data_IF_559259914112
#
_entry.id   IF_559259914112
#
_cell.length_a   1.000
_cell.length_b   1.000
_cell.length_c   1.000
_cell.angle_alpha   90.00
_cell.angle_beta   90.00
_cell.angle_gamma   90.00
#
_symmetry.space_group_name_H-M   'P 1'
#
loop_
_entity.id
_entity.type
_entity.pdbx_description
1 polymer ?
#
# COMPACT_ATOMS: atom_id res chain seq x y z
N UNK A 1 -1.78 -29.63 -39.53
CA UNK A 1 -2.34 -29.85 -37.76
C UNK A 1 -2.13 -29.09 -37.02
N UNK A 2 -2.69 -27.99 -36.85
CA UNK A 2 -2.24 -27.59 -35.21
C UNK A 2 -2.68 -28.15 -34.41
N UNK A 3 -1.49 -27.13 -33.36
CA UNK A 3 -1.46 -28.50 -32.37
C UNK A 3 -2.72 -27.54 -31.59
N UNK A 4 -3.94 -28.37 -30.71
CA UNK A 4 -4.73 -28.14 -29.42
C UNK A 4 -4.14 -27.62 -28.20
N UNK A 5 -4.25 -25.72 -28.33
CA UNK A 5 -3.34 -25.42 -27.29
C UNK A 5 -4.74 -25.68 -26.38
N UNK A 6 -4.03 -25.54 -25.33
CA UNK A 6 -4.84 -25.75 -23.87
C UNK A 6 -5.26 -24.15 -23.28
N UNK A 7 -6.47 -24.08 -22.43
CA UNK A 7 -6.80 -22.96 -21.90
C UNK A 7 -5.60 -21.77 -21.22
N UNK A 8 -4.50 -22.83 -20.78
CA UNK A 8 -3.22 -22.32 -19.82
C UNK A 8 -1.99 -22.30 -20.24
N UNK A 9 -2.18 -22.17 -21.89
CA UNK A 9 -0.82 -22.22 -22.91
C UNK A 9 -0.81 -20.66 -22.75
N UNK A 10 -0.53 -20.03 -21.64
CA UNK A 10 0.42 -18.10 -21.88
C UNK A 10 1.65 -18.36 -21.91
N UNK A 11 1.72 -18.36 -23.10
CA UNK A 11 3.32 -18.32 -23.93
C UNK A 11 3.33 -16.59 -24.29
N UNK A 12 3.73 -15.93 -23.35
CA UNK A 12 3.96 -14.48 -23.55
C UNK A 12 4.25 -13.53 -25.00
N UNK A 13 4.88 -14.72 -25.96
CA UNK A 13 5.64 -13.90 -27.16
C UNK A 13 4.89 -14.78 -28.43
N UNK A 14 3.37 -15.17 -27.82
CA UNK A 14 2.34 -15.30 -28.89
C UNK A 14 2.17 -14.33 -29.28
N UNK A 15 2.16 -13.26 -30.24
CA UNK A 15 1.33 -12.64 -30.91
C UNK A 15 -0.05 -11.56 -30.36
N UNK A 16 -1.04 -13.10 -30.04
CA UNK A 16 -2.14 -12.92 -29.94
C UNK A 16 -2.30 -12.40 -28.06
N UNK A 17 -1.10 -12.78 -27.06
CA UNK A 17 -1.59 -12.89 -26.07
C UNK A 17 -2.08 -11.12 -25.57
N UNK A 18 -1.38 -10.60 -26.00
CA UNK A 18 -1.99 -8.96 -25.49
C UNK A 18 -3.13 -8.63 -26.08
N UNK A 19 -3.44 -9.13 -27.59
CA UNK A 19 -5.16 -8.81 -27.55
C UNK A 19 -5.93 -9.30 -27.00
N UNK A 20 -6.12 -10.67 -26.55
CA UNK A 20 -6.82 -11.73 -25.17
C UNK A 20 -6.85 -11.10 -24.06
N UNK A 21 -5.75 -10.23 -23.51
CA UNK A 21 -5.59 -9.60 -22.40
C UNK A 21 -6.59 -7.96 -22.18
N UNK A 22 -6.61 -7.76 -23.12
CA UNK A 22 -7.48 -6.54 -23.56
C UNK A 22 -8.86 -7.08 -23.52
N UNK A 23 -9.17 -7.76 -24.22
CA UNK A 23 -10.63 -8.61 -24.14
C UNK A 23 -11.01 -8.82 -23.26
N UNK A 24 -10.47 -9.86 -22.22
CA UNK A 24 -10.31 -10.03 -20.61
C UNK A 24 -10.80 -8.57 -19.86
N UNK A 25 -9.96 -7.44 -20.09
CA UNK A 25 -9.89 -6.87 -19.49
C UNK A 25 -11.34 -5.78 -19.60
N UNK A 26 -11.94 -5.74 -20.89
CA UNK A 26 -12.81 -5.18 -21.58
C UNK A 26 -14.32 -5.76 -21.34
N UNK A 27 -14.28 -6.99 -21.27
CA UNK A 27 -15.32 -7.79 -21.03
C UNK A 27 -15.97 -7.84 -19.42
N UNK A 28 -14.92 -7.26 -18.85
CA UNK A 28 -14.83 -6.91 -17.15
C UNK A 28 -15.92 -5.24 -17.23
N UNK A 29 -15.69 -4.55 -18.13
CA UNK A 29 -16.10 -2.91 -18.18
C UNK A 29 -17.28 -3.12 -18.64
N UNK A 30 -17.78 -3.58 -19.91
CA UNK A 30 -19.13 -4.00 -20.45
C UNK A 30 -19.86 -4.54 -20.21
N UNK A 31 -20.50 -4.44 -18.48
CA UNK A 31 -21.50 -4.33 -17.99
C UNK A 31 -22.35 -6.07 -17.49
N UNK A 32 -21.71 -7.18 -18.37
CA UNK A 32 -22.32 -8.15 -18.20
C UNK A 32 -22.53 -8.64 -17.14
N UNK A 33 -23.44 -9.12 -16.11
CA UNK A 33 -23.28 -9.76 -14.96
C UNK A 33 -22.33 -11.57 -15.37
N UNK A 34 -20.97 -11.27 -14.42
CA UNK A 34 -20.50 -12.63 -14.57
C UNK A 34 -21.39 -13.94 -14.05
N UNK A 35 -21.22 -15.06 -14.55
CA UNK A 35 -21.56 -15.77 -13.24
C UNK A 35 -21.47 -15.66 -11.95
N UNK A 36 -22.89 -15.74 -11.33
CA UNK A 36 -22.80 -15.39 -9.30
C UNK A 36 -21.27 -15.73 -9.17
N UNK A 37 -20.42 -15.00 -8.47
CA UNK A 37 -19.54 -15.34 -7.76
C UNK A 37 -20.07 -17.04 -6.63
N UNK A 38 -20.05 -18.26 -7.03
CA UNK A 38 -20.53 -19.46 -6.20
C UNK A 38 -19.51 -18.85 -5.11
N UNK A 39 -20.94 -18.70 -3.36
CA UNK A 39 -20.11 -18.62 -2.65
C UNK A 39 -19.75 -20.01 -2.16
N UNK A 40 -18.44 -19.46 -1.74
CA UNK A 40 -17.43 -21.15 -1.02
C UNK A 40 -18.58 -21.37 0.20
N UNK A 41 -19.40 -22.19 -0.01
CA UNK A 41 -19.99 -23.02 0.68
C UNK A 41 -19.48 -23.72 1.87
N UNK A 42 -18.66 -23.53 3.07
CA UNK A 42 -17.72 -24.22 4.26
C UNK A 42 -18.22 -25.65 3.38
N UNK A 43 -17.71 -26.72 2.70
CA UNK A 43 -18.24 -27.91 2.28
C UNK A 43 -16.39 -28.31 3.46
N UNK A 44 -16.49 -29.52 3.70
CA UNK A 44 -15.13 -30.23 4.46
C UNK A 44 -14.40 -30.09 3.19
N UNK A 45 -12.83 -29.47 3.75
CA UNK A 45 -11.83 -29.18 3.01
C UNK A 45 -11.29 -30.72 2.47
N UNK A 46 -11.54 -30.82 1.48
CA UNK A 46 -10.98 -32.30 0.39
C UNK A 46 -9.45 -31.96 0.35
N UNK A 47 -8.93 -33.19 0.88
CA UNK A 47 -7.50 -33.68 0.96
C UNK A 47 -7.33 -33.96 -0.37
N UNK A 48 -6.58 -32.95 -1.14
CA UNK A 48 -5.62 -32.91 -2.27
C UNK A 48 -4.19 -34.29 -2.23
N UNK A 49 -4.98 -35.57 -2.19
CA UNK A 49 -4.16 -36.60 -2.46
C UNK A 49 -2.96 -36.11 -3.63
N UNK A 50 -2.07 -36.31 -2.77
CA UNK A 50 -0.78 -36.70 -3.33
C UNK A 50 -0.47 -37.76 -4.73
N UNK A 51 -0.96 -37.45 -5.73
CA UNK A 51 -0.46 -38.24 -6.87
C UNK A 51 0.96 -37.73 -7.40
N UNK A 52 2.00 -38.90 -7.33
CA UNK A 52 3.39 -38.89 -7.64
C UNK A 52 3.33 -38.47 -8.62
N UNK A 53 4.05 -37.09 -9.48
CA UNK A 53 3.94 -36.58 -10.53
C UNK A 53 5.67 -37.06 -10.61
N UNK A 54 5.40 -38.56 -11.18
CA UNK A 54 6.65 -39.20 -11.41
C UNK A 54 7.37 -38.91 -13.17
N UNK A 55 6.44 -37.83 -13.17
CA UNK A 55 6.92 -37.49 -14.77
C UNK A 55 7.48 -36.20 -15.65
N UNK A 56 7.56 -35.59 -14.68
CA UNK A 56 8.46 -34.04 -15.07
C UNK A 56 9.87 -34.14 -14.94
N UNK A 57 10.87 -34.97 -14.59
CA UNK A 57 12.30 -34.82 -14.78
C UNK A 57 13.08 -36.41 -15.79
N UNK A 58 12.95 -35.51 -16.84
CA UNK A 58 13.22 -36.27 -18.02
C UNK A 58 14.99 -36.25 -18.16
N UNK A 59 15.34 -35.20 -17.44
CA UNK A 59 17.00 -35.11 -17.63
C UNK A 59 17.26 -34.42 -16.27
N UNK A 60 18.21 -34.99 -15.43
CA UNK A 60 18.59 -34.17 -14.19
C UNK A 60 20.56 -33.68 -14.23
N UNK A 61 20.64 -34.51 -15.24
CA UNK A 61 22.39 -33.97 -15.55
C UNK A 61 22.38 -32.31 -16.84
N UNK A 62 20.96 -31.75 -17.00
CA UNK A 62 21.21 -30.60 -17.45
C UNK A 62 21.39 -29.20 -17.12
N UNK A 63 21.33 -29.67 -15.81
CA UNK A 63 21.01 -28.67 -14.42
C UNK A 63 22.87 -28.12 -14.66
N UNK A 64 23.48 -27.01 -15.32
CA UNK A 64 24.47 -26.53 -15.52
C UNK A 64 25.31 -26.20 -14.05
N UNK A 65 26.23 -27.01 -13.69
CA UNK A 65 26.50 -26.88 -12.08
C UNK A 65 27.00 -25.48 -12.13
N UNK A 66 26.28 -24.90 -10.82
CA UNK A 66 25.78 -23.38 -10.55
C UNK A 66 27.28 -23.38 -10.03
N UNK A 67 28.96 -22.64 -10.59
CA UNK A 67 30.33 -22.77 -10.05
C UNK A 67 29.61 -21.64 -8.58
N UNK A 68 29.89 -22.32 -7.49
CA UNK A 68 29.88 -21.56 -6.22
C UNK A 68 31.04 -20.21 -6.56
N UNK A 69 30.53 -19.08 -6.94
CA UNK A 69 31.35 -17.67 -6.72
C UNK A 69 31.95 -17.58 -5.18
N UNK A 70 32.40 -17.98 -4.25
CA UNK A 70 32.93 -17.59 -2.87
C UNK A 70 34.45 -17.85 -2.98
N UNK A 71 35.19 -18.49 -3.83
CA UNK A 71 36.94 -18.52 -3.65
C UNK A 71 37.44 -17.69 -4.02
N UNK A 72 37.03 -16.86 -4.97
CA UNK A 72 38.32 -15.19 -4.63
C UNK A 72 37.67 -14.02 -4.92
N UNK A 73 37.55 -13.46 -4.17
CA UNK A 73 36.60 -12.16 -3.78
C UNK A 73 37.56 -11.72 -2.32
N UNK A 74 38.65 -11.01 -2.81
CA UNK A 74 39.21 -9.94 -1.54
C UNK A 74 38.91 -9.38 -0.82
N UNK A 75 38.82 -10.05 0.04
CA UNK A 75 38.50 -9.55 1.33
C UNK A 75 37.90 -7.97 1.35
N UNK A 76 36.70 -7.25 1.26
CA UNK A 76 36.35 -5.94 1.59
C UNK A 76 36.35 -6.11 3.18
N UNK A 77 37.28 -4.55 3.87
CA UNK A 77 36.72 -4.45 5.06
C UNK A 77 35.79 -4.23 5.78
N UNK A 78 34.93 -5.76 6.39
CA UNK A 78 33.66 -5.50 6.44
C UNK A 78 33.27 -4.65 8.11
N UNK A 79 32.69 -3.44 8.01
CA UNK A 79 32.57 -2.71 9.61
C UNK A 79 31.42 -3.57 10.17
N UNK A 80 31.05 -4.73 9.73
CA UNK A 80 30.20 -5.76 10.30
C UNK A 80 31.20 -6.02 11.72
N UNK A 81 31.05 -5.03 13.09
CA UNK A 81 30.93 -5.59 13.97
C UNK A 81 30.26 -7.10 14.50
N UNK A 82 30.55 -8.15 14.94
CA UNK A 82 30.17 -9.89 14.68
C UNK A 82 28.79 -9.19 15.93
N UNK A 83 27.71 -9.32 16.11
CA UNK A 83 26.91 -9.86 17.24
C UNK A 83 27.79 -10.53 18.23
N UNK A 84 27.76 -9.91 19.20
CA UNK A 84 28.50 -10.87 20.45
C UNK A 84 27.80 -12.65 20.43
N UNK A 85 29.00 -13.03 20.65
CA UNK A 85 28.61 -14.21 20.39
C UNK A 85 27.62 -15.35 21.49
N UNK A 86 26.58 -15.63 21.25
CA UNK A 86 26.08 -16.57 22.78
C UNK A 86 26.60 -17.24 23.26
N UNK A 87 26.38 -16.81 24.82
CA UNK A 87 27.47 -17.70 25.35
C UNK A 87 27.25 -19.10 24.99
N UNK A 88 28.04 -20.09 25.72
CA UNK A 88 28.25 -21.38 25.45
C UNK A 88 27.50 -22.09 26.75
N UNK A 89 26.23 -22.68 26.24
CA UNK A 89 25.63 -23.36 26.69
C UNK A 89 25.99 -24.92 27.07
N UNK A 90 26.38 -24.87 28.35
CA UNK A 90 27.18 -25.92 28.68
C UNK A 90 26.67 -27.10 28.39
N UNK A 91 27.11 -28.09 27.44
CA UNK A 91 26.56 -29.39 26.70
C UNK A 91 26.33 -30.31 28.06
N UNK A 92 25.18 -30.37 29.01
CA UNK A 92 25.29 -31.22 29.91
C UNK A 92 25.41 -32.95 29.26
N UNK A 93 26.06 -33.71 29.52
CA UNK A 93 25.89 -34.78 28.73
C UNK A 93 24.68 -36.02 28.94
N UNK A 94 24.09 -36.48 28.65
CA UNK A 94 22.91 -37.17 28.44
C UNK A 94 22.79 -38.21 29.66
N UNK A 95 22.19 -37.66 30.73
CA UNK A 95 21.50 -38.78 31.15
C UNK A 95 21.05 -40.41 31.01
N UNK A 96 21.81 -41.31 30.34
CA UNK A 96 21.51 -42.72 30.52
C UNK A 96 20.42 -43.12 31.46
N UNK A 97 19.70 -43.25 31.12
CA UNK A 97 18.34 -43.43 31.65
C UNK A 97 17.90 -45.38 30.94
N UNK A 98 18.05 -46.24 31.85
CA UNK A 98 18.02 -47.44 31.37
C UNK A 98 16.37 -48.26 31.10
N UNK A 99 15.66 -47.16 30.90
CA UNK A 99 14.74 -47.57 30.33
C UNK A 99 14.03 -47.54 28.89
N UNK A 100 14.55 -48.68 28.64
CA UNK A 100 14.40 -48.77 26.73
C UNK A 100 12.92 -49.13 25.94
N UNK A 101 12.07 -48.65 26.89
CA UNK A 101 10.91 -48.80 26.55
C UNK A 101 10.08 -47.26 27.13
N UNK A 102 10.70 -46.25 27.37
CA UNK A 102 10.24 -44.50 26.97
C UNK A 102 9.89 -44.15 25.77
N UNK A 103 8.38 -44.00 25.37
CA UNK A 103 8.66 -42.94 24.87
C UNK A 103 9.35 -42.07 24.51
N UNK A 104 9.52 -41.31 23.22
CA UNK A 104 10.43 -39.96 22.87
C UNK A 104 9.72 -39.12 24.25
N UNK A 105 10.41 -37.80 24.90
CA UNK A 105 9.84 -37.05 25.32
C UNK A 105 8.79 -36.13 24.16
N UNK A 106 7.53 -35.79 24.64
CA UNK A 106 7.02 -35.44 24.16
C UNK A 106 7.08 -33.66 23.95
N UNK A 107 7.67 -32.90 22.99
CA UNK A 107 8.06 -31.56 23.60
C UNK A 107 6.96 -30.99 24.11
N UNK A 108 7.27 -29.96 24.85
CA UNK A 108 5.86 -28.95 26.11
C UNK A 108 5.45 -28.21 24.82
N UNK A 109 4.11 -28.44 24.89
CA UNK A 109 2.90 -28.32 24.47
C UNK A 109 3.80 -26.75 24.12
N UNK A 110 4.46 -26.01 23.05
CA UNK A 110 4.06 -25.32 22.33
C UNK A 110 3.25 -23.92 22.65
N UNK A 111 3.82 -23.46 23.66
CA UNK A 111 2.73 -22.26 24.73
C UNK A 111 2.67 -20.96 23.92
N UNK A 112 1.85 -21.13 23.01
CA UNK A 112 1.87 -19.61 22.01
C UNK A 112 1.69 -18.66 23.37
N UNK A 113 3.14 -17.86 22.72
CA UNK A 113 3.34 -16.47 23.06
C UNK A 113 2.54 -15.88 22.36
N UNK A 114 1.07 -14.73 22.83
CA UNK A 114 0.51 -14.26 21.54
C UNK A 114 1.77 -12.86 21.50
N UNK A 115 1.93 -12.68 20.16
CA UNK A 115 2.47 -11.68 19.44
C UNK A 115 2.54 -10.23 20.24
N UNK A 116 3.24 -9.52 21.11
CA UNK A 116 3.43 -8.62 21.95
C UNK A 116 1.92 -7.44 21.25
N UNK A 117 1.35 -7.63 22.27
CA UNK A 117 0.28 -6.90 21.73
C UNK A 117 0.70 -5.08 21.70
N UNK A 118 0.29 -5.29 20.49
CA UNK A 118 1.19 -3.49 19.42
C UNK A 118 0.10 -2.56 20.46
N UNK A 119 1.54 -2.06 20.62
CA UNK A 119 1.64 -0.90 21.68
C UNK A 119 0.12 0.09 21.11
N UNK A 120 -0.42 0.53 22.44
CA UNK A 120 -2.45 1.20 21.77
C UNK A 120 -1.64 2.34 20.70
N UNK A 121 -2.07 2.21 19.89
CA UNK A 121 -2.06 3.03 19.07
C UNK A 121 -2.77 4.30 19.44
N UNK A 122 -2.38 5.31 20.18
CA UNK A 122 -3.27 6.53 19.99
C UNK A 122 -3.20 7.30 18.85
N UNK A 123 -4.63 7.13 18.21
CA UNK A 123 -4.78 8.08 17.08
C UNK A 123 -4.45 9.60 17.15
N UNK A 124 -3.67 10.06 16.78
CA UNK A 124 -3.51 11.28 16.29
C UNK A 124 -2.46 11.86 17.18
N UNK A 125 -1.65 10.68 18.05
CA UNK A 125 -0.82 11.27 19.20
C UNK A 125 0.72 11.30 18.29
N UNK A 126 0.55 10.65 17.50
CA UNK A 126 1.90 10.25 16.43
C UNK A 126 2.49 12.12 15.63
N UNK A 127 3.39 11.80 15.97
CA UNK A 127 4.36 12.71 14.91
C UNK A 127 4.86 12.34 13.62
N UNK A 128 4.33 13.02 12.85
CA UNK A 128 4.61 12.65 10.92
C UNK A 128 5.74 13.03 10.77
N UNK A 129 6.16 11.64 10.35
CA UNK A 129 8.03 11.59 9.64
C UNK A 129 7.80 12.82 8.81
N UNK A 130 9.68 13.31 8.86
CA UNK A 130 9.34 14.68 7.63
C UNK A 130 9.07 16.20 8.43
N UNK A 131 7.84 15.98 9.02
CA UNK A 131 7.57 17.46 9.41
C UNK A 131 7.69 17.64 11.05
N UNK A 132 7.84 16.72 12.26
CA UNK A 132 8.12 16.18 13.39
C UNK A 132 6.90 17.21 14.04
N UNK A 133 5.87 17.53 13.30
CA UNK A 133 4.56 18.32 13.71
C UNK A 133 3.30 17.13 13.90
N UNK A 134 2.51 17.16 15.26
CA UNK A 134 1.52 16.17 15.23
C UNK A 134 0.59 15.82 13.91
N UNK A 135 0.51 14.79 13.64
CA UNK A 135 -0.67 14.49 12.98
C UNK A 135 -1.73 15.25 12.92
N UNK A 136 -2.86 15.57 13.82
CA UNK A 136 -4.28 16.21 13.67
C UNK A 136 -3.67 17.74 13.53
N UNK A 137 -2.22 18.11 13.13
CA UNK A 137 -2.03 19.87 13.04
C UNK A 137 -1.67 19.39 11.25
N UNK A 138 -1.00 18.55 10.99
CA UNK A 138 -0.73 18.03 9.66
C UNK A 138 -1.88 17.94 8.81
N UNK A 139 -2.62 16.76 9.16
CA UNK A 139 -4.14 16.70 8.04
C UNK A 139 -5.03 17.96 8.24
N UNK A 140 -4.97 18.74 9.22
CA UNK A 140 -5.49 20.53 9.11
C UNK A 140 -4.98 21.23 8.31
N UNK A 141 -3.63 21.81 7.85
CA UNK A 141 -2.81 22.66 7.20
C UNK A 141 -3.36 22.89 6.13
N UNK A 142 -3.27 21.93 5.09
CA UNK A 142 -4.12 21.74 3.85
C UNK A 142 -5.63 22.85 3.40
N UNK A 143 -6.48 22.95 4.66
CA UNK A 143 -8.05 22.80 4.44
C UNK A 143 -7.83 24.65 5.32
N UNK A 144 -7.05 25.30 5.49
CA UNK A 144 -6.98 26.86 5.90
C UNK A 144 -7.50 27.57 4.39
N UNK A 145 -8.51 28.36 5.18
CA UNK A 145 -8.60 29.33 3.71
C UNK A 145 -7.62 30.15 2.82
N UNK A 146 -7.84 29.92 2.15
CA UNK A 146 -6.96 30.87 1.06
C UNK A 146 -5.64 30.42 0.66
N UNK A 147 -4.52 30.82 0.28
CA UNK A 147 -3.29 30.22 -0.31
C UNK A 147 -2.13 29.69 1.08
N UNK A 148 -2.41 30.12 1.82
CA UNK A 148 -1.80 29.95 3.40
C UNK A 148 -2.08 27.84 2.73
N UNK A 149 -3.24 26.96 2.90
CA UNK A 149 -3.38 25.76 2.81
C UNK A 149 -3.00 25.31 1.67
N UNK A 150 -3.21 25.92 0.43
CA UNK A 150 -2.38 25.47 -0.75
C UNK A 150 -0.81 25.33 -0.19
N UNK A 151 -0.12 26.27 0.04
CA UNK A 151 1.16 26.61 0.03
C UNK A 151 1.31 25.23 1.33
N UNK A 152 0.65 25.24 2.52
CA UNK A 152 1.00 24.00 3.25
C UNK A 152 1.05 23.01 2.50
N UNK A 153 -0.29 22.63 1.90
CA UNK A 153 -0.49 21.12 0.92
C UNK A 153 0.95 20.83 -0.12
N UNK A 154 1.10 21.61 -0.38
CA UNK A 154 2.23 21.58 -1.36
C UNK A 154 3.46 21.04 -0.60
N UNK A 155 3.38 21.85 0.28
CA UNK A 155 4.90 21.47 1.53
C UNK A 155 4.71 20.36 1.77
N UNK A 156 3.52 20.06 2.39
CA UNK A 156 3.16 18.50 3.31
C UNK A 156 3.48 17.67 1.79
N UNK A 157 2.77 17.26 0.57
CA UNK A 157 3.35 16.74 -0.09
C UNK A 157 4.44 16.04 -0.83
N UNK A 158 5.29 17.33 -0.28
CA UNK A 158 7.22 17.66 -0.69
C UNK A 158 7.56 16.92 0.26
N UNK A 159 7.47 17.15 1.69
CA UNK A 159 7.68 16.22 2.81
C UNK A 159 7.51 15.38 2.96
N UNK A 160 6.33 15.22 2.76
CA UNK A 160 5.67 13.85 3.92
C UNK A 160 6.07 12.60 3.47
N UNK A 161 6.90 11.30 4.05
CA UNK A 161 7.44 10.55 3.03
C UNK A 161 6.35 9.24 3.25
N UNK A 162 6.32 8.44 1.43
CA UNK A 162 5.30 7.72 1.15
C UNK A 162 4.83 6.61 2.08
N UNK A 163 5.49 6.25 3.11
CA UNK A 163 4.45 5.31 4.45
C UNK A 163 3.25 6.07 5.10
N UNK A 164 3.47 7.50 5.43
CA UNK A 164 2.54 8.20 5.87
C UNK A 164 1.16 8.37 5.36
N UNK A 165 0.65 7.24 4.64
CA UNK A 165 -0.69 7.51 3.39
C UNK A 165 -1.66 8.28 3.81
N UNK A 166 -1.84 7.88 5.04
CA UNK A 166 -3.26 9.06 5.99
C UNK A 166 -2.71 10.37 5.41
N UNK A 167 -1.11 11.25 6.01
CA UNK A 167 -1.64 12.69 6.17
C UNK A 167 -1.16 13.30 4.97
N UNK A 168 -0.79 12.03 3.67
CA UNK A 168 -0.74 12.82 2.02
C UNK A 168 -1.96 12.18 1.48
N UNK A 169 -3.21 11.73 1.72
CA UNK A 169 -4.54 11.29 1.74
C UNK A 169 -4.74 12.79 1.99
N UNK A 170 -4.96 13.44 3.11
CA UNK A 170 -5.46 14.97 3.26
C UNK A 170 -4.45 15.86 2.74
N UNK A 171 -3.45 16.14 3.00
CA UNK A 171 -2.67 16.75 1.83
C UNK A 171 -3.10 17.09 -0.14
N UNK A 172 -3.06 15.65 -0.04
CA UNK A 172 -3.42 15.73 -1.60
C UNK A 172 -4.98 16.00 -1.66
N UNK A 173 -6.19 16.12 -1.20
CA UNK A 173 -7.21 16.52 -1.48
C UNK A 173 -7.17 17.90 -0.94
N UNK A 174 -7.30 18.21 -0.23
CA UNK A 174 -6.80 19.36 0.61
C UNK A 174 -6.50 20.69 -0.54
N UNK A 175 -5.26 20.12 -1.23
CA UNK A 175 -4.24 20.87 -2.24
C UNK A 175 -5.54 20.73 -3.93
N UNK A 176 -6.28 19.76 -4.16
CA UNK A 176 -7.29 19.35 -5.23
C UNK A 176 -8.58 20.41 -4.97
N UNK A 177 -8.93 20.71 -3.74
CA UNK A 177 -10.04 21.14 -3.07
C UNK A 177 -9.59 23.11 -3.61
N UNK A 178 -8.28 23.35 -3.41
CA UNK A 178 -8.09 24.99 -3.29
C UNK A 178 -7.44 24.95 -4.93
N UNK A 179 -7.41 23.88 -5.45
CA UNK A 179 -7.10 24.30 -7.09
C UNK A 179 -8.41 24.32 -7.67
N UNK A 180 -9.35 23.66 -7.29
CA UNK A 180 -10.87 23.94 -7.91
C UNK A 180 -11.38 24.98 -6.95
N UNK A 181 -11.44 25.70 -5.58
CA UNK A 181 -11.93 26.78 -5.51
C UNK A 181 -10.83 27.95 -6.29
N UNK A 182 -9.69 27.77 -6.61
CA UNK A 182 -9.13 29.25 -7.53
C UNK A 182 -9.61 28.95 -8.66
N UNK A 183 -10.16 27.68 -9.63
CA UNK A 183 -10.27 27.75 -10.69
C UNK A 183 -11.56 28.44 -10.94
N UNK A 184 -12.44 27.84 -9.75
CA UNK A 184 -14.17 28.52 -10.03
C UNK A 184 -14.05 29.83 -9.57
N UNK A 185 -13.13 30.25 -8.42
CA UNK A 185 -12.77 31.89 -8.21
C UNK A 185 -12.21 32.62 -10.02
N UNK A 186 -11.29 32.19 -10.32
CA UNK A 186 -11.14 32.36 -11.64
C UNK A 186 -12.23 32.91 -12.51
N UNK A 187 -12.69 32.11 -12.83
CA UNK A 187 -14.36 32.15 -13.85
C UNK A 187 -15.11 33.05 -13.29
N UNK A 188 -15.56 33.17 -12.19
CA UNK A 188 -15.78 34.10 -11.65
C UNK A 188 -15.53 35.49 -11.31
N UNK A 189 -14.32 35.56 -11.63
CA UNK A 189 -13.71 36.53 -11.69
C UNK A 189 -13.90 36.89 -12.93
N UNK A 190 -13.35 36.30 -14.18
CA UNK A 190 -13.52 36.76 -15.43
C UNK A 190 -14.77 36.93 -15.85
N UNK A 191 -16.05 36.37 -15.32
CA UNK A 191 -17.75 36.81 -15.24
C UNK A 191 -17.91 38.20 -14.75
N UNK A 192 -17.38 38.75 -13.70
CA UNK A 192 -17.68 39.95 -12.90
C UNK A 192 -16.58 41.02 -14.38
N UNK A 193 -15.50 40.56 -14.31
CA UNK A 193 -15.04 41.67 -15.98
C UNK A 193 -15.87 41.83 -16.75
N UNK A 194 -16.70 40.79 -17.31
CA UNK A 194 -17.52 41.17 -18.81
C UNK A 194 -19.52 41.89 -17.72
N UNK A 195 -19.86 41.09 -16.65
CA UNK A 195 -20.88 41.63 -16.60
C UNK A 195 -21.02 43.11 -15.85
N UNK A 196 -20.10 43.25 -14.93
CA UNK A 196 -19.87 44.73 -14.07
C UNK A 196 -20.40 44.15 -12.21
N UNK A 197 -20.41 43.07 -12.55
CA UNK A 197 -21.11 42.53 -11.37
C UNK A 197 -20.35 42.06 -10.66
N UNK A 198 -20.05 42.01 -8.86
CA UNK A 198 -19.04 41.43 -8.10
C UNK A 198 -19.82 40.48 -7.45
N UNK A 199 -21.27 40.76 -7.55
CA UNK A 199 -22.18 39.77 -5.77
C UNK A 199 -21.88 38.23 -6.03
N UNK A 200 -22.03 38.01 -7.45
CA UNK A 200 -21.43 35.92 -7.66
C UNK A 200 -20.76 35.70 -7.12
N UNK A 201 -18.99 36.35 -7.42
CA UNK A 201 -17.86 36.16 -7.19
C UNK A 201 -17.72 36.05 -5.44
N UNK A 202 -18.65 37.27 -4.85
CA UNK A 202 -18.38 37.70 -3.39
C UNK A 202 -19.06 36.55 -2.49
N UNK A 203 -20.58 35.90 -3.12
CA UNK A 203 -21.36 35.06 -2.64
C UNK A 203 -20.53 33.50 -2.36
N UNK A 204 -19.98 33.66 -3.94
CA UNK A 204 -19.24 32.28 -4.08
C UNK A 204 -17.89 32.34 -3.30
N UNK A 205 -17.30 33.03 -2.81
CA UNK A 205 -16.12 32.89 -2.01
C UNK A 205 -16.43 32.88 -0.61
N UNK A 206 -17.82 33.81 -0.26
CA UNK A 206 -18.07 32.91 0.97
C UNK A 206 -18.50 31.52 1.57
N UNK A 207 -19.02 31.16 0.72
CA UNK A 207 -19.67 29.74 0.51
C UNK A 207 -18.56 28.95 0.36
N UNK A 208 -17.37 29.04 -0.40
CA UNK A 208 -16.01 28.24 -0.47
C UNK A 208 -14.79 28.51 1.46
N UNK A 209 -15.34 29.69 1.74
CA UNK A 209 -14.86 30.04 3.22
C UNK A 209 -15.52 28.93 4.26
N UNK A 210 -16.93 29.06 4.16
CA UNK A 210 -17.34 28.26 5.32
C UNK A 210 -17.25 26.46 5.11
N UNK A 211 -17.26 26.62 3.71
CA UNK A 211 -17.12 24.95 3.17
C UNK A 211 -15.77 24.30 4.13
N UNK A 212 -14.39 25.77 3.55
CA UNK A 212 -13.51 25.08 3.98
C UNK A 212 -13.13 25.35 5.74
N UNK A 213 -13.96 25.75 6.43
CA UNK A 213 -14.24 25.72 7.65
C UNK A 213 -14.89 24.43 7.91
N UNK A 214 -15.77 24.38 7.74
CA UNK A 214 -16.58 23.12 7.94
C UNK A 214 -15.50 21.88 7.55
N UNK A 215 -14.93 21.69 6.39
CA UNK A 215 -13.75 20.74 5.97
C UNK A 215 -12.75 20.57 6.79
N UNK A 216 -12.15 21.73 7.46
CA UNK A 216 -10.81 22.07 8.43
C UNK A 216 -11.43 21.21 9.95
N UNK A 217 -12.96 21.48 10.31
CA UNK A 217 -13.19 21.25 11.56
C UNK A 217 -13.92 19.52 11.78
N UNK A 218 -14.09 19.05 10.01
CA UNK A 218 -14.28 17.78 9.88
C UNK A 218 -13.20 17.04 9.70
N UNK A 219 -11.77 17.81 9.41
CA UNK A 219 -10.31 16.62 9.30
C UNK A 219 -9.86 16.57 11.01
N UNK A 220 -10.20 17.99 11.27
CA UNK A 220 -9.64 17.92 12.91
C UNK A 220 -9.98 16.42 13.95
N UNK A 221 -11.23 16.38 13.66
CA UNK A 221 -11.77 15.56 14.48
C UNK A 221 -11.72 13.78 13.92
N UNK A 222 -10.98 14.13 13.08
CA UNK A 222 -10.31 12.44 12.30
C UNK A 222 -11.14 11.65 11.61
N UNK A 223 -12.52 12.57 11.30
CA UNK A 223 -13.78 11.45 10.06
C UNK A 223 -13.19 11.93 8.92
N UNK A 224 -12.86 10.49 8.44
CA UNK A 224 -12.42 10.50 6.92
C UNK A 224 -13.46 11.51 6.44
N UNK A 225 -12.76 12.63 5.63
CA UNK A 225 -13.89 13.30 4.79
C UNK A 225 -13.61 13.02 3.25
N UNK A 226 -13.91 12.07 2.92
CA UNK A 226 -14.15 11.88 1.48
C UNK A 226 -15.09 12.50 0.55
N UNK A 227 -14.51 13.14 -0.32
CA UNK A 227 -15.54 13.88 -1.55
C UNK A 227 -15.46 13.23 -2.85
N UNK A 228 -16.19 12.62 -3.20
CA UNK A 228 -15.83 11.53 -4.34
C UNK A 228 -15.03 11.89 -5.70
N UNK A 229 -16.07 13.63 -5.75
CA UNK A 229 -15.40 14.50 -7.01
C UNK A 229 -14.31 15.03 -7.30
N UNK A 230 -13.19 14.82 -6.00
CA UNK A 230 -12.01 14.99 -6.05
C UNK A 230 -11.18 13.56 -5.67
N UNK A 231 -11.54 12.62 -6.22
CA UNK A 231 -10.93 11.70 -6.03
C UNK A 231 -9.81 11.45 -7.29
N UNK A 232 -10.26 11.60 -8.43
CA UNK A 232 -9.51 11.77 -9.58
C UNK A 232 -8.58 12.58 -9.19
N UNK A 233 -9.13 14.19 -9.30
CA UNK A 233 -7.76 14.90 -9.02
C UNK A 233 -6.65 14.39 -8.03
N UNK A 234 -7.24 14.31 -7.17
CA UNK A 234 -6.01 13.69 -5.87
C UNK A 234 -5.31 12.71 -6.06
N UNK A 235 -6.21 11.65 -7.00
CA UNK A 235 -4.55 10.52 -7.47
C UNK A 235 -3.96 11.13 -8.30
N UNK A 236 -4.25 11.99 -9.01
CA UNK A 236 -3.22 13.00 -10.29
C UNK A 236 -2.17 13.37 -9.79
N UNK A 237 -2.84 14.19 -8.73
CA UNK A 237 -1.95 14.84 -8.10
C UNK A 237 -0.61 13.94 -7.14
N UNK A 238 -1.30 13.02 -6.34
CA UNK A 238 -0.71 11.82 -5.61
C UNK A 238 0.81 11.21 -6.52
N UNK A 239 -0.44 11.00 -8.23
CA UNK A 239 0.71 10.14 -8.62
C UNK A 239 2.40 11.60 -9.23
N UNK A 240 1.43 12.64 -9.40
CA UNK A 240 2.89 13.47 -10.19
C UNK A 240 3.65 14.21 -9.23
N UNK A 241 3.20 13.88 -8.02
CA UNK A 241 3.78 14.74 -6.50
C UNK A 241 4.51 13.27 -6.28
N UNK A 242 5.58 13.42 -7.04
CA UNK A 242 6.68 12.01 -6.23
C UNK A 242 7.79 12.61 -5.35
N UNK A 243 7.22 11.66 -3.92
CA UNK A 243 8.35 12.67 -2.85
C UNK A 243 9.58 12.20 -3.39
N UNK A 244 10.77 13.12 -3.30
CA UNK A 244 12.08 12.73 -3.54
C UNK A 244 12.37 11.89 -1.94
N UNK A 245 13.18 10.95 -2.21
CA UNK A 245 13.02 10.06 -0.83
C UNK A 245 12.46 8.65 -1.26
#
# INVERSE_FOLDING_TARGET
MEPKRSKYDTNPLDEGVASRADESFDQAKVGRPGPPTEEVLGGPTRDIGRTENKAARLNPEAEAPTRRIDDEVTSYPSIFVPPKAPEPQYYEPPKINRNIYQPPPVPPPSVYQPPPVPIAFKPGSNTVAGLNIPERWAKLLPYIPGYIGAIAAVVELLLVPRGETNTRFHAAQGLALQITILVVSGAFTFLTLISGSNFGAGVFRFAAFIFLIVSMIRAFKGKPHHIAPLDAPRKWLEEKIKPKN
#
